data_IF_263249697885
#
_entry.id   IF_263249697885
#
_cell.length_a   1.000
_cell.length_b   1.000
_cell.length_c   1.000
_cell.angle_alpha   90.00
_cell.angle_beta   90.00
_cell.angle_gamma   90.00
#
_symmetry.space_group_name_H-M   'P 1'
#
loop_
_entity.id
_entity.type
_entity.pdbx_description
1 polymer ?
#
# COMPACT_ATOMS: atom_id res chain seq x y z
N UNK A 1 -11.83 12.52 10.68
CA UNK A 1 -9.86 13.06 10.53
C UNK A 1 -10.28 12.30 9.19
N UNK A 2 -9.83 12.91 8.44
CA UNK A 2 -9.72 12.07 6.78
C UNK A 2 -8.12 11.53 6.98
N UNK A 3 -7.69 10.04 6.28
CA UNK A 3 -6.26 9.72 6.55
C UNK A 3 -6.47 10.18 5.01
N UNK A 4 -5.45 10.93 4.45
CA UNK A 4 -5.26 11.01 2.78
C UNK A 4 -3.76 10.49 2.92
N UNK A 5 -3.36 9.30 2.03
CA UNK A 5 -2.46 8.94 1.74
C UNK A 5 -1.92 9.08 0.16
N UNK A 6 -0.80 9.79 0.54
CA UNK A 6 -0.27 10.61 -0.97
C UNK A 6 1.24 9.86 -1.49
N UNK A 7 1.43 8.83 -0.48
CA UNK A 7 2.89 8.13 -0.93
C UNK A 7 1.87 6.54 -1.47
N UNK A 8 1.12 6.78 -2.67
CA UNK A 8 0.31 5.14 -3.34
C UNK A 8 1.49 5.45 -4.56
N UNK A 9 0.95 6.10 -5.25
CA UNK A 9 2.23 6.43 -6.10
C UNK A 9 3.81 6.31 -6.17
N UNK A 10 4.53 6.60 -5.22
CA UNK A 10 5.88 5.82 -4.79
C UNK A 10 5.59 5.08 -4.38
N UNK A 11 4.79 4.23 -3.91
CA UNK A 11 4.78 2.73 -3.22
C UNK A 11 4.29 1.89 -4.26
N UNK A 12 3.65 1.95 -5.65
CA UNK A 12 3.31 1.15 -6.59
C UNK A 12 4.78 1.47 -7.07
N UNK A 13 5.58 2.30 -7.87
CA UNK A 13 6.78 2.54 -8.67
C UNK A 13 7.35 1.72 -7.80
N UNK A 14 7.86 1.75 -6.40
CA UNK A 14 9.02 0.59 -5.73
C UNK A 14 8.38 -0.71 -5.39
N UNK A 15 7.34 -1.22 -5.67
CA UNK A 15 6.76 -2.42 -5.42
C UNK A 15 7.02 -3.00 -6.81
N UNK A 16 6.69 -2.19 -8.31
CA UNK A 16 6.83 -2.76 -9.18
C UNK A 16 8.49 -2.94 -9.86
N UNK A 17 9.62 -2.35 -9.18
CA UNK A 17 10.86 -2.87 -9.49
C UNK A 17 11.12 -3.95 -8.39
N UNK A 18 10.54 -3.78 -7.61
CA UNK A 18 11.00 -4.92 -6.40
C UNK A 18 10.38 -6.47 -6.84
N UNK A 19 9.15 -6.78 -7.48
CA UNK A 19 8.52 -7.38 -8.08
C UNK A 19 9.50 -7.96 -9.47
N UNK A 20 9.36 -6.66 -10.25
CA UNK A 20 10.50 -6.79 -11.56
C UNK A 20 11.93 -7.70 -11.07
N UNK A 21 12.68 -7.17 -9.89
CA UNK A 21 13.78 -7.68 -9.67
C UNK A 21 13.66 -9.16 -9.27
N UNK A 22 12.40 -9.20 -8.26
CA UNK A 22 11.99 -10.33 -7.84
C UNK A 22 11.65 -11.50 -8.97
N UNK A 23 10.81 -11.57 -9.69
CA UNK A 23 10.22 -12.26 -11.01
C UNK A 23 11.71 -12.60 -11.94
N UNK A 24 12.91 -12.54 -11.70
CA UNK A 24 14.51 -12.90 -12.48
C UNK A 24 15.14 -14.10 -11.64
N UNK A 25 14.47 -13.95 -9.90
CA UNK A 25 15.15 -15.45 -9.61
C UNK A 25 14.30 -16.49 -9.42
N UNK A 26 12.60 -15.95 -8.66
CA UNK A 26 11.57 -16.69 -8.26
C UNK A 26 10.44 -17.00 -9.33
N UNK A 27 10.48 -16.26 -10.62
CA UNK A 27 9.59 -16.36 -11.41
C UNK A 27 8.25 -16.34 -11.53
N UNK A 28 7.20 -16.28 -11.55
CA UNK A 28 5.94 -16.40 -11.04
C UNK A 28 5.46 -15.97 -9.61
N UNK A 29 5.99 -16.16 -8.59
CA UNK A 29 5.79 -16.63 -7.35
C UNK A 29 6.78 -15.11 -6.74
N UNK A 30 8.01 -15.15 -7.18
CA UNK A 30 8.51 -13.49 -7.23
C UNK A 30 8.13 -12.02 -7.48
N UNK A 31 7.17 -12.10 -8.55
CA UNK A 31 6.65 -11.50 -8.86
C UNK A 31 5.34 -10.80 -8.27
N UNK A 32 4.68 -11.87 -7.28
CA UNK A 32 3.13 -11.68 -7.00
C UNK A 32 3.64 -11.64 -5.28
N UNK A 33 4.69 -12.53 -4.92
CA UNK A 33 4.62 -12.33 -3.38
C UNK A 33 5.65 -10.82 -3.30
N UNK A 34 6.88 -10.94 -4.31
CA UNK A 34 7.84 -9.71 -3.14
C UNK A 34 6.88 -8.14 -3.33
N UNK A 35 6.42 -7.77 -4.63
CA UNK A 35 5.34 -6.43 -4.20
C UNK A 35 4.43 -6.41 -2.98
N UNK A 36 3.40 -7.73 -2.71
CA UNK A 36 3.14 -7.64 -1.35
C UNK A 36 3.61 -7.69 -0.47
N UNK A 37 5.00 -7.98 0.07
CA UNK A 37 5.40 -8.17 1.10
C UNK A 37 5.85 -6.55 1.31
N UNK A 38 6.41 -6.06 -0.21
CA UNK A 38 7.08 -4.71 -0.14
C UNK A 38 6.00 -3.58 0.39
N UNK A 39 4.73 -3.74 -0.30
CA UNK A 39 3.59 -2.66 0.12
C UNK A 39 2.77 -2.85 1.34
N UNK A 40 3.30 -3.93 2.24
CA UNK A 40 2.50 -3.97 3.09
C UNK A 40 3.66 -3.73 4.29
N UNK A 41 4.81 -4.23 4.27
CA UNK A 41 6.42 -2.83 4.79
C UNK A 41 5.89 -1.28 4.86
N UNK A 42 5.89 -0.86 3.57
CA UNK A 42 5.96 0.64 3.67
C UNK A 42 4.24 1.07 3.75
N UNK A 43 3.16 0.62 4.10
CA UNK A 43 2.14 0.85 4.92
C UNK A 43 2.38 0.57 6.53
N UNK A 44 2.99 -0.46 6.77
CA UNK A 44 3.10 -0.15 8.38
C UNK A 44 3.93 0.89 8.75
N UNK A 45 5.01 1.15 7.90
CA UNK A 45 5.97 2.46 8.27
C UNK A 45 4.73 3.53 8.29
N UNK A 46 4.30 3.93 6.97
CA UNK A 46 3.63 5.20 6.69
C UNK A 46 2.83 5.52 8.40
N UNK A 47 2.02 3.92 8.52
CA UNK A 47 1.29 4.20 10.02
C UNK A 47 1.88 4.44 11.25
N UNK A 48 3.17 3.74 11.05
CA UNK A 48 4.03 4.15 12.67
C UNK A 48 4.39 5.40 12.59
N UNK A 49 4.89 5.99 11.55
CA UNK A 49 5.28 7.49 11.48
C UNK A 49 4.19 8.20 11.64
N UNK A 50 2.94 8.04 10.93
CA UNK A 50 1.85 9.28 11.17
C UNK A 50 1.45 9.13 12.83
N UNK A 51 1.44 8.11 12.97
CA UNK A 51 0.91 8.01 14.67
C UNK A 51 2.15 8.07 15.92
N UNK A 52 3.37 8.18 15.13
CA UNK A 52 4.62 8.77 16.36
C UNK A 52 4.33 10.31 16.40
N UNK A 53 4.59 10.18 15.00
CA UNK A 53 4.42 11.96 14.94
C UNK A 53 3.97 13.41 15.37
N UNK A 54 2.01 12.56 15.59
CA UNK A 54 1.05 13.30 15.71
C UNK A 54 0.87 14.39 14.67
N UNK A 55 1.17 14.46 13.53
CA UNK A 55 1.40 15.41 12.27
C UNK A 55 -0.26 14.97 11.16
N UNK A 56 -0.38 15.75 9.77
CA UNK A 56 -1.58 15.49 9.47
C UNK A 56 -0.64 14.13 8.90
N UNK A 57 -1.62 13.52 8.10
CA UNK A 57 -1.20 12.11 7.62
C UNK A 57 -1.25 12.79 5.53
N UNK A 58 -1.17 13.84 5.80
CA UNK A 58 -0.99 14.19 4.27
C UNK A 58 0.24 14.26 3.91
N UNK A 59 0.92 15.25 5.39
CA UNK A 59 2.55 15.79 5.50
C UNK A 59 3.13 14.71 5.91
N UNK A 60 3.18 13.86 6.50
CA UNK A 60 3.77 12.64 6.72
C UNK A 60 3.98 11.28 5.31
N UNK A 61 2.93 11.42 4.76
CA UNK A 61 2.52 11.07 3.52
C UNK A 61 3.61 11.25 2.40
N UNK A 62 3.60 12.64 1.90
CA UNK A 62 4.37 13.42 0.96
C UNK A 62 5.60 13.01 1.58
N UNK A 63 5.81 13.59 2.90
CA UNK A 63 7.62 13.20 2.95
C UNK A 63 8.37 11.80 2.83
N UNK A 64 7.06 10.79 3.13
CA UNK A 64 7.83 9.56 2.66
C UNK A 64 7.63 9.07 1.57
N UNK A 65 6.56 9.89 0.77
CA UNK A 65 6.58 9.32 -0.97
C UNK A 65 8.21 9.95 -2.11
N UNK A 66 8.75 11.03 -1.12
CA UNK A 66 10.25 11.96 -1.65
C UNK A 66 10.94 10.63 -1.50
N UNK A 67 11.05 9.59 -0.37
CA UNK A 67 12.30 8.77 0.27
C UNK A 67 11.67 7.47 -0.61
N UNK A 68 10.41 7.54 -1.28
CA UNK A 68 10.21 5.80 -1.55
C UNK A 68 10.62 6.19 -2.94
N UNK A 69 10.13 7.58 -3.40
CA UNK A 69 10.81 7.57 -5.23
C UNK A 69 12.51 7.81 -4.89
N UNK A 70 12.95 8.22 -4.38
CA UNK A 70 14.66 8.36 -4.21
C UNK A 70 14.97 6.91 -3.96
N UNK A 71 14.10 5.73 -3.13
CA UNK A 71 14.66 4.38 -3.09
C UNK A 71 14.67 3.63 -4.64
N UNK A 72 13.69 4.30 -5.44
CA UNK A 72 12.99 3.68 -6.34
C UNK A 72 14.55 4.35 -7.43
N UNK A 73 15.28 5.25 -7.41
CA UNK A 73 15.84 5.78 -8.39
C UNK A 73 17.50 5.10 -7.95
N UNK A 74 17.39 5.31 -6.44
CA UNK A 74 18.70 4.36 -5.74
C UNK A 74 18.75 3.37 -6.65
N UNK A 75 18.00 2.06 -6.29
CA UNK A 75 17.96 0.66 -6.91
C UNK A 75 18.22 0.38 -8.13
N UNK A 76 17.46 1.46 -9.23
CA UNK A 76 17.47 1.37 -10.39
C UNK A 76 18.81 1.68 -10.96
N UNK A 77 19.63 2.76 -10.57
CA UNK A 77 20.10 3.50 -10.94
C UNK A 77 20.37 4.29 -12.11
N UNK A 78 18.97 4.72 -11.94
CA UNK A 78 18.66 5.98 -12.93
C UNK A 78 17.49 5.10 -13.96
N UNK A 79 17.91 3.76 -14.02
CA UNK A 79 17.58 2.78 -15.42
C UNK A 79 16.20 2.94 -15.30
N UNK A 80 15.53 2.48 -16.28
CA UNK A 80 14.27 1.89 -16.58
C UNK A 80 14.60 -0.01 -15.94
N UNK A 81 13.96 -0.22 -15.41
CA UNK A 81 13.51 -2.04 -15.35
C UNK A 81 12.61 -2.17 -16.17
N UNK A 82 12.95 -3.27 -17.02
CA UNK A 82 12.27 -4.38 -18.07
C UNK A 82 11.90 -5.50 -17.46
N UNK A 83 10.44 -5.49 -17.40
CA UNK A 83 9.72 -7.04 -16.89
C UNK A 83 10.39 -8.43 -18.44
N UNK A 84 10.55 -8.85 -18.06
CA UNK A 84 11.10 -10.09 -19.43
C UNK A 84 9.36 -9.85 -19.94
N UNK A 85 9.72 -10.64 -21.32
CA UNK A 85 8.31 -10.88 -22.60
C UNK A 85 7.40 -12.03 -21.33
N UNK A 86 7.96 -13.37 -21.07
CA UNK A 86 7.20 -13.91 -19.94
C UNK A 86 5.90 -13.65 -19.32
N UNK A 87 6.15 -12.56 -18.45
CA UNK A 87 5.74 -12.28 -17.52
C UNK A 87 4.81 -11.03 -17.63
N UNK A 88 4.78 -10.70 -19.00
CA UNK A 88 3.86 -9.14 -19.61
C UNK A 88 2.29 -9.86 -19.59
N UNK A 89 2.35 -10.91 -19.69
CA UNK A 89 0.67 -11.64 -19.70
C UNK A 89 -0.27 -10.87 -18.22
N UNK A 90 0.35 -10.33 -17.00
CA UNK A 90 -0.17 -9.94 -16.46
C UNK A 90 -0.73 -8.94 -16.27
N UNK A 91 -0.02 -7.68 -17.44
CA UNK A 91 0.03 -6.40 -17.35
C UNK A 91 -0.98 -6.03 -18.80
N UNK A 92 -1.15 -7.40 -19.56
CA UNK A 92 -1.88 -7.23 -20.75
C UNK A 92 -3.43 -6.90 -20.52
N UNK A 93 -4.49 -6.55 -21.44
CA UNK A 93 -5.60 -7.05 -21.05
C UNK A 93 -5.99 -8.25 -22.00
N UNK A 94 -7.05 -8.97 -21.42
CA UNK A 94 -7.87 -8.42 -20.36
C UNK A 94 -7.45 -9.26 -18.83
N UNK A 95 -6.18 -9.55 -18.64
CA UNK A 95 -5.41 -10.48 -17.08
C UNK A 95 -5.84 -8.85 -16.10
N UNK A 96 -5.13 -8.10 -16.53
CA UNK A 96 -4.94 -6.37 -15.83
C UNK A 96 -6.48 -5.81 -15.28
N UNK A 97 -7.46 -6.33 -16.52
CA UNK A 97 -8.55 -5.65 -15.84
C UNK A 97 -9.30 -6.48 -14.70
N UNK A 98 -9.23 -7.92 -14.71
CA UNK A 98 -9.47 -9.07 -14.25
C UNK A 98 -9.10 -8.86 -13.01
N UNK A 99 -7.72 -9.05 -12.99
CA UNK A 99 -7.03 -8.48 -11.53
C UNK A 99 -7.63 -7.08 -10.85
N UNK A 100 -7.77 -6.36 -11.32
CA UNK A 100 -8.16 -5.03 -10.57
C UNK A 100 -9.34 -4.83 -10.41
N UNK A 101 -10.21 -6.02 -10.75
CA UNK A 101 -11.87 -6.42 -10.34
C UNK A 101 -11.83 -7.33 -9.39
N UNK A 102 -11.09 -8.18 -9.20
CA UNK A 102 -11.07 -9.07 -8.19
C UNK A 102 -10.13 -8.21 -6.82
N UNK A 103 -8.95 -7.09 -7.07
CA UNK A 103 -9.23 -6.48 -6.17
C UNK A 103 -10.10 -5.46 -5.04
N UNK A 104 -10.36 -5.06 -6.43
CA UNK A 104 -11.73 -4.32 -6.38
C UNK A 104 -12.68 -4.61 -5.25
N UNK A 105 -13.16 -6.01 -5.47
CA UNK A 105 -14.25 -6.47 -5.10
C UNK A 105 -14.19 -7.45 -3.59
N UNK A 106 -12.14 -7.63 -3.15
CA UNK A 106 -12.00 -7.99 -2.20
C UNK A 106 -11.89 -7.33 -0.83
N UNK A 107 -11.33 -5.68 -1.95
CA UNK A 107 -10.92 -4.57 -0.62
C UNK A 107 -12.48 -4.41 -0.25
N UNK A 108 -13.71 -4.50 -1.10
CA UNK A 108 -15.10 -3.19 -1.13
C UNK A 108 -15.79 -4.73 0.25
N UNK A 109 -15.48 -6.02 0.10
CA UNK A 109 -15.59 -7.06 0.83
C UNK A 109 -15.15 -6.96 2.08
N UNK A 110 -13.88 -6.66 2.24
CA UNK A 110 -13.08 -6.56 3.64
C UNK A 110 -13.47 -5.32 4.42
N UNK A 111 -13.87 -3.73 3.49
CA UNK A 111 -14.24 -2.94 3.93
C UNK A 111 -16.21 -3.00 4.26
N UNK A 112 -16.15 -3.43 3.98
CA UNK A 112 -18.11 -3.51 4.12
C UNK A 112 -18.39 -4.88 5.29
N UNK A 113 -17.57 -5.91 5.34
CA UNK A 113 -18.19 -6.91 6.32
C UNK A 113 -16.92 -7.42 7.33
N UNK A 114 -15.81 -6.63 7.74
CA UNK A 114 -15.27 -7.02 8.46
C UNK A 114 -14.90 -5.87 9.30
N UNK A 115 -14.77 -6.35 10.58
CA UNK A 115 -14.02 -5.21 11.87
C UNK A 115 -13.44 -4.22 11.58
N UNK A 116 -12.71 -4.47 10.37
CA UNK A 116 -11.63 -3.38 9.67
C UNK A 116 -12.29 -2.15 9.45
N UNK A 117 -13.38 -2.23 8.53
CA UNK A 117 -14.32 -2.06 7.85
C UNK A 117 -14.43 -0.80 8.95
N UNK A 118 -15.32 -1.60 9.30
CA UNK A 118 -16.25 -1.25 10.94
C UNK A 118 -15.59 -0.23 11.70
N UNK A 119 -14.71 -0.24 12.18
CA UNK A 119 -13.97 0.24 13.18
C UNK A 119 -13.02 1.91 12.27
N UNK A 120 -12.69 1.39 11.26
CA UNK A 120 -12.22 2.53 10.24
C UNK A 120 -12.92 3.67 9.88
N UNK A 121 -14.46 2.65 9.91
CA UNK A 121 -15.78 4.08 9.29
C UNK A 121 -15.82 4.78 10.58
N UNK A 122 -16.09 4.15 11.83
CA UNK A 122 -15.92 5.02 13.18
C UNK A 122 -15.14 5.84 13.06
N UNK A 123 -13.94 5.50 13.75
CA UNK A 123 -12.94 6.43 14.14
C UNK A 123 -12.64 7.21 12.52
N UNK A 124 -13.17 7.48 11.69
CA UNK A 124 -13.09 8.39 10.56
C UNK A 124 -14.68 9.27 10.66
N UNK A 125 -15.24 9.13 11.26
CA UNK A 125 -16.67 9.65 11.94
C UNK A 125 -16.37 10.84 13.20
N UNK A 126 -16.13 9.66 14.06
CA UNK A 126 -15.59 10.89 15.43
C UNK A 126 -14.43 9.63 16.27
N UNK A 127 -13.19 10.37 16.32
CA UNK A 127 -12.19 9.46 16.82
C UNK A 127 -12.38 9.47 18.63
N UNK A 128 -12.67 10.58 19.59
CA UNK A 128 -13.12 10.01 20.83
C UNK A 128 -14.54 9.37 21.11
N UNK A 129 -15.36 9.26 20.22
CA UNK A 129 -16.64 8.46 20.79
C UNK A 129 -15.70 7.37 20.31
N UNK A 130 -15.29 6.70 19.01
CA UNK A 130 -14.55 5.23 19.39
C UNK A 130 -13.92 4.83 19.96
N UNK A 131 -12.88 6.08 20.67
CA UNK A 131 -11.99 5.12 21.52
C UNK A 131 -12.37 5.22 23.00
N UNK A 132 -14.15 5.61 22.91
CA UNK A 132 -14.44 6.05 24.48
C UNK A 132 -15.55 4.52 24.51
N UNK A 133 -15.77 3.46 22.85
CA UNK A 133 -15.96 2.85 22.98
C UNK A 133 -15.34 1.40 23.05
N UNK A 134 -14.10 1.67 23.72
CA UNK A 134 -13.07 0.77 23.51
C UNK A 134 -12.09 0.47 22.02
N UNK A 135 -12.42 0.87 21.00
CA UNK A 135 -11.80 0.96 19.70
C UNK A 135 -10.47 1.09 20.07
N UNK A 136 -9.31 0.58 19.62
CA UNK A 136 -8.11 0.98 19.43
C UNK A 136 -7.35 1.34 18.85
N UNK A 137 -7.51 2.86 18.40
CA UNK A 137 -7.91 4.06 17.52
C UNK A 137 -6.26 3.83 16.70
N UNK A 138 -4.80 3.96 17.54
CA UNK A 138 -3.47 3.42 16.74
C UNK A 138 -3.63 2.08 15.86
N UNK A 139 -4.30 0.96 16.23
CA UNK A 139 -4.17 0.03 15.53
C UNK A 139 -4.94 0.18 14.44
N UNK A 140 -5.99 0.73 14.34
CA UNK A 140 -7.17 0.51 13.00
C UNK A 140 -6.16 1.49 12.43
N UNK A 141 -5.57 3.02 12.68
CA UNK A 141 -5.22 3.79 11.66
C UNK A 141 -4.01 3.05 11.17
N UNK A 142 -2.90 2.23 11.58
CA UNK A 142 -1.90 1.69 10.94
C UNK A 142 -2.14 0.59 10.07
N UNK A 143 -3.62 0.33 10.46
CA UNK A 143 -4.17 -1.14 9.22
C UNK A 143 -4.57 -0.30 8.28
N UNK A 144 -5.24 0.64 7.97
CA UNK A 144 -5.95 1.57 7.06
C UNK A 144 -4.85 2.23 6.22
N UNK A 145 -3.58 2.51 6.65
CA UNK A 145 -2.18 2.32 5.80
C UNK A 145 -1.79 1.01 4.96
#
# INVERSE_FOLDING_TARGET
>A
MYLLDMSVGANIVLSSIIACNASVKFGYAGLIIAPLICGTIIGLINGIVYIKLHISSLIVTCALSLIYEALSVYTTNGKNVILSTEYRAFGDYPVNLILALIAYFLCAFILKYTKIGIYTYAIGSNEVVAKNMGVNVSKYKIVAF
#
